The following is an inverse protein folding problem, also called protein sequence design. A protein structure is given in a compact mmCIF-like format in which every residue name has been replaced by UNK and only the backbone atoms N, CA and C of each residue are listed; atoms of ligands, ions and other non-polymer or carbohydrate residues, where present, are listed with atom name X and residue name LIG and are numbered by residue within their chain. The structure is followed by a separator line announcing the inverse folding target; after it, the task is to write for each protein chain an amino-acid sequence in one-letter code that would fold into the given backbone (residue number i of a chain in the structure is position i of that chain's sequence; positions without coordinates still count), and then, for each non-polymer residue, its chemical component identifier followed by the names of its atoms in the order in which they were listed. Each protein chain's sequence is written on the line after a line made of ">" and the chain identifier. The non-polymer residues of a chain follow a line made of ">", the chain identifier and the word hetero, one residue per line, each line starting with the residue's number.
data_IF_189867729384
#
_entry.id   IF_189867729384
#
_cell.length_a   1.000
_cell.length_b   1.000
_cell.length_c   1.000
_cell.angle_alpha   90.00
_cell.angle_beta   90.00
_cell.angle_gamma   90.00
#
_symmetry.space_group_name_H-M   'P 1'
#
loop_
_entity.id
_entity.type
_entity.pdbx_description
1 polymer ?
#
# COMPACT_ATOMS: atom_id res chain seq x y z
N UNK A 1 -29.19 -17.00 8.38
CA UNK A 1 -28.03 -15.96 8.98
C UNK A 1 -27.95 -15.10 7.99
N UNK A 2 -28.04 -13.49 7.86
CA UNK A 2 -27.81 -12.58 6.71
C UNK A 2 -26.07 -12.81 6.51
N UNK A 3 -25.82 -13.53 5.29
CA UNK A 3 -24.64 -13.07 5.00
C UNK A 3 -24.31 -11.20 4.37
N UNK A 4 -24.00 -10.05 5.76
CA UNK A 4 -23.68 -8.69 5.66
C UNK A 4 -22.54 -8.96 4.60
N UNK A 5 -22.89 -8.54 3.52
CA UNK A 5 -22.21 -8.65 2.67
C UNK A 5 -20.82 -7.35 3.07
N UNK A 6 -19.68 -7.57 3.55
CA UNK A 6 -18.65 -6.66 4.17
C UNK A 6 -18.14 -6.00 2.65
N UNK A 7 -18.93 -4.69 1.97
CA UNK A 7 -18.12 -4.09 1.09
C UNK A 7 -17.27 -3.12 1.78
N UNK A 8 -15.63 -4.05 1.55
CA UNK A 8 -14.63 -2.86 1.71
C UNK A 8 -14.48 -1.92 1.01
N UNK A 9 -14.38 -0.74 1.44
CA UNK A 9 -14.75 0.98 1.66
C UNK A 9 -13.43 0.47 0.62
N UNK A 10 -12.35 0.12 -0.01
CA UNK A 10 -11.16 0.41 -1.24
C UNK A 10 -11.74 0.58 -2.42
N UNK A 11 -10.60 1.73 -2.53
CA UNK A 11 -11.50 2.22 -3.61
C UNK A 11 -10.51 1.64 -4.63
N UNK A 12 -11.48 0.93 -5.84
CA UNK A 12 -10.63 0.60 -7.06
C UNK A 12 -9.77 1.79 -8.00
N UNK A 13 -8.62 0.75 -8.11
CA UNK A 13 -7.65 1.61 -8.65
C UNK A 13 -6.80 0.72 -9.42
N UNK A 14 -6.95 0.92 -10.71
CA UNK A 14 -6.18 0.45 -12.23
C UNK A 14 -4.79 -0.03 -11.54
N UNK A 15 -4.17 -1.19 -11.42
CA UNK A 15 -3.00 -1.70 -11.13
C UNK A 15 -2.02 -1.15 -12.14
N UNK A 16 -1.90 -1.00 -13.02
CA UNK A 16 -1.25 -0.58 -14.08
C UNK A 16 -0.79 0.92 -13.64
N UNK A 17 -1.77 2.07 -12.98
CA UNK A 17 -1.85 2.93 -12.56
C UNK A 17 -1.16 3.11 -11.41
N UNK A 18 -1.21 2.24 -10.41
CA UNK A 18 -0.31 1.95 -9.15
C UNK A 18 1.03 1.83 -9.95
N UNK A 19 1.58 1.05 -10.44
CA UNK A 19 2.79 0.70 -11.19
C UNK A 19 3.47 2.11 -11.65
N UNK A 20 2.41 2.73 -12.18
CA UNK A 20 3.00 4.14 -13.00
C UNK A 20 2.88 5.16 -11.77
N UNK A 21 2.44 5.47 -11.18
CA UNK A 21 2.98 6.54 -10.53
C UNK A 21 3.96 5.70 -9.19
N UNK A 22 3.85 4.81 -8.87
CA UNK A 22 4.66 4.33 -7.94
C UNK A 22 6.43 4.53 -8.72
N UNK A 23 6.72 4.35 -10.04
CA UNK A 23 7.87 4.48 -10.87
C UNK A 23 7.98 5.99 -11.05
N UNK A 24 6.81 7.11 -11.44
CA UNK A 24 7.12 8.40 -11.53
C UNK A 24 7.44 8.92 -10.02
N UNK A 25 6.98 8.48 -9.23
CA UNK A 25 7.12 9.28 -8.09
C UNK A 25 8.71 9.00 -6.39
N UNK A 26 9.13 7.82 -7.42
CA UNK A 26 10.60 7.10 -6.90
C UNK A 26 9.69 6.64 -5.48
N UNK A 27 8.34 6.08 -5.56
CA UNK A 27 7.98 5.02 -4.18
C UNK A 27 7.42 6.07 -3.13
N UNK A 28 7.12 6.98 -3.68
CA UNK A 28 6.60 7.75 -2.58
C UNK A 28 5.06 7.44 -2.86
N UNK A 29 4.53 7.08 -4.21
CA UNK A 29 3.16 6.45 -3.99
C UNK A 29 2.65 5.48 -3.09
N UNK A 30 3.47 4.88 -2.58
CA UNK A 30 3.56 3.21 -1.65
C UNK A 30 3.35 3.77 -0.53
N UNK A 31 3.66 4.62 0.26
CA UNK A 31 3.40 5.08 1.44
C UNK A 31 2.18 6.39 1.47
N UNK A 32 1.99 7.10 0.00
CA UNK A 32 0.94 7.50 -0.06
C UNK A 32 -0.73 6.46 0.36
N UNK A 33 -0.59 5.02 -0.60
CA UNK A 33 -1.73 4.21 -0.76
C UNK A 33 -1.90 3.86 0.59
N UNK A 34 -0.81 3.46 1.71
CA UNK A 34 -1.48 3.25 2.71
C UNK A 34 -2.30 3.94 3.10
N UNK A 35 -1.76 6.00 3.30
CA UNK A 35 -2.21 7.05 4.09
C UNK A 35 -3.61 6.98 3.38
N UNK A 36 -3.51 6.60 1.93
CA UNK A 36 -5.21 6.73 1.57
C UNK A 36 -6.36 5.64 1.93
N UNK A 37 -5.47 4.64 2.05
CA UNK A 37 -6.48 3.32 2.58
C UNK A 37 -6.62 3.46 4.05
N UNK A 38 -5.90 3.93 4.71
CA UNK A 38 -5.26 4.05 6.30
C UNK A 38 -7.11 3.92 7.43
N UNK A 39 -8.65 4.08 6.66
CA UNK A 39 -9.44 4.38 7.11
C UNK A 39 -9.92 3.01 7.24
N UNK A 40 -10.26 2.29 5.84
CA UNK A 40 -10.12 1.05 5.52
C UNK A 40 -9.83 -0.08 6.15
N UNK A 41 -8.35 -0.04 6.49
CA UNK A 41 -7.20 -0.53 7.20
C UNK A 41 -7.72 -0.46 8.84
N UNK A 42 -7.76 0.43 9.15
CA UNK A 42 -7.73 0.81 10.68
C UNK A 42 -9.44 0.34 11.22
N UNK A 43 -10.45 0.35 10.20
CA UNK A 43 -12.02 -0.56 10.29
C UNK A 43 -11.74 -2.11 10.83
N UNK A 44 -10.46 -2.49 9.60
CA UNK A 44 -10.48 -4.24 9.69
C UNK A 44 -9.22 -4.18 10.72
N UNK A 45 -8.26 -3.41 10.99
CA UNK A 45 -7.74 -3.86 12.11
C UNK A 45 -7.94 -3.45 13.37
N UNK A 46 -8.70 -4.11 13.66
CA UNK A 46 -9.11 -4.03 15.11
C UNK A 46 -7.68 -4.06 16.47
N UNK A 47 -6.91 -4.62 16.23
CA UNK A 47 -5.65 -4.96 16.93
C UNK A 47 -4.96 -3.91 16.21
N UNK A 48 -4.96 -2.84 15.86
CA UNK A 48 -3.75 -1.63 15.36
C UNK A 48 -2.26 -2.44 15.01
N UNK A 49 -2.30 -3.17 14.17
CA UNK A 49 -1.12 -3.93 13.94
C UNK A 49 -0.23 -3.27 13.18
N UNK A 50 -0.94 -2.10 11.73
CA UNK A 50 -0.25 -1.62 10.80
C UNK A 50 -0.03 -0.08 11.45
N UNK A 51 1.53 0.07 11.36
CA UNK A 51 1.56 1.64 11.93
C UNK A 51 1.42 2.78 11.17
N UNK A 52 0.01 3.12 11.22
CA UNK A 52 -0.57 3.91 9.99
C UNK A 52 0.54 5.36 10.31
N UNK A 53 0.97 5.77 11.65
CA UNK A 53 1.71 7.12 12.17
C UNK A 53 3.07 7.14 11.42
N UNK A 54 3.89 5.69 11.44
CA UNK A 54 5.25 5.60 10.82
C UNK A 54 5.34 6.03 9.36
N UNK A 55 4.23 5.37 8.92
CA UNK A 55 3.57 5.42 7.53
C UNK A 55 3.56 7.49 7.16
N UNK A 56 2.78 8.54 7.73
CA UNK A 56 3.25 9.57 7.83
C UNK A 56 4.59 10.10 7.91
N UNK A 57 5.54 9.45 8.66
CA UNK A 57 7.01 10.15 8.79
C UNK A 57 7.34 9.69 7.42
N UNK A 58 7.00 8.22 7.16
CA UNK A 58 8.04 7.51 5.97
C UNK A 58 7.68 8.40 4.61
N UNK A 59 6.51 8.81 4.67
CA UNK A 59 5.79 9.41 3.09
C UNK A 59 6.41 10.77 3.16
N UNK A 60 6.67 11.48 3.85
CA UNK A 60 7.32 12.92 4.13
C UNK A 60 8.20 12.45 3.83
N UNK A 61 9.19 11.43 4.62
CA UNK A 61 10.67 11.70 4.14
C UNK A 61 10.73 11.28 2.24
N UNK A 62 10.11 10.34 1.94
CA UNK A 62 9.91 9.86 0.54
C UNK A 62 9.85 11.19 -0.24
N UNK A 63 8.60 11.65 0.45
CA UNK A 63 8.34 13.11 -0.43
C UNK A 63 9.59 14.05 -0.46
N UNK A 64 10.53 14.73 1.11
CA UNK A 64 11.95 14.96 0.71
C UNK A 64 12.51 14.52 -0.31
N UNK A 65 13.06 13.19 -0.23
CA UNK A 65 14.26 12.41 -0.82
C UNK A 65 13.95 12.69 -2.60
N UNK A 66 12.18 12.74 -2.71
CA UNK A 66 11.82 12.43 -4.01
C UNK A 66 12.22 14.33 -4.61
N UNK A 67 11.67 15.25 -4.01
CA UNK A 67 12.34 16.72 -4.00
C UNK A 67 14.16 17.03 -3.97
N UNK A 68 14.34 16.04 -3.09
CA UNK A 68 16.11 16.41 -3.07
C UNK A 68 16.92 15.78 -4.36
N UNK A 69 15.88 14.92 -5.21
CA UNK A 69 16.96 13.84 -6.18
C UNK A 69 16.49 14.63 -7.23
N UNK A 70 15.80 15.47 -6.84
CA UNK A 70 14.70 16.25 -8.34
C UNK A 70 15.74 17.31 -8.80
N UNK A 71 15.70 18.07 -7.30
CA UNK A 71 16.26 19.77 -7.10
C UNK A 71 17.54 20.01 -6.74
N UNK A 72 17.84 18.89 -5.57
CA UNK A 72 19.15 19.02 -4.68
C UNK A 72 20.38 19.10 -5.18
N UNK A 73 20.77 19.20 -6.75
CA UNK A 73 21.97 18.83 -6.96
C UNK A 73 21.99 20.29 -7.48
N UNK A 74 20.72 21.38 -7.45
CA UNK A 74 20.77 22.43 -8.04
C UNK A 74 21.19 23.45 -6.47
N UNK A 75 20.55 23.38 -5.48
CA UNK A 75 20.10 24.03 -4.57
C UNK A 75 21.60 23.77 -3.10
N UNK A 76 21.88 22.58 -3.01
CA UNK A 76 22.92 21.46 -2.04
C UNK A 76 24.30 22.07 -2.64
N UNK A 77 25.32 22.27 -1.66
CA UNK A 77 26.66 21.80 -1.67
C UNK A 77 27.21 20.64 -1.74
N UNK A 78 28.46 20.09 -2.08
CA UNK A 78 28.30 18.21 -2.66
C UNK A 78 28.57 17.69 -1.27
N UNK A 79 28.99 18.59 -0.22
CA UNK A 79 28.78 17.91 1.15
C UNK A 79 27.62 17.89 1.98
N UNK A 80 26.61 18.49 1.77
CA UNK A 80 25.10 18.22 1.79
C UNK A 80 24.38 17.56 1.03
N UNK A 81 24.93 17.09 -0.13
CA UNK A 81 24.23 16.12 -0.84
C UNK A 81 25.08 14.90 -0.46
N UNK A 82 25.99 14.89 -0.17
CA UNK A 82 26.76 13.26 0.59
C UNK A 82 26.22 12.88 1.54
N UNK A 83 25.59 13.63 2.61
CA UNK A 83 25.34 13.45 4.08
C UNK A 83 23.51 13.02 3.78
N UNK A 84 22.96 13.28 2.42
CA UNK A 84 21.61 13.65 2.30
C UNK A 84 21.70 12.01 1.58
N UNK A 85 22.16 11.65 1.09
CA UNK A 85 22.37 10.48 0.58
C UNK A 85 22.69 9.24 1.26
N UNK A 86 23.55 9.44 2.40
CA UNK A 86 23.70 8.49 3.44
C UNK A 86 22.74 8.34 4.26
N UNK A 87 21.49 9.49 4.60
CA UNK A 87 20.27 9.69 4.99
C UNK A 87 19.49 8.52 4.37
N UNK A 88 19.29 9.12 3.26
CA UNK A 88 18.56 8.44 2.46
C UNK A 88 18.55 6.70 2.03
N UNK A 89 19.77 6.25 2.15
CA UNK A 89 20.07 5.06 1.52
C UNK A 89 19.70 4.45 3.43
N UNK A 90 20.02 4.68 4.69
CA UNK A 90 19.69 4.21 5.89
C UNK A 90 18.22 4.37 5.97
N UNK A 91 17.20 4.99 5.78
CA UNK A 91 16.29 5.30 6.05
C UNK A 91 15.34 4.30 4.65
N UNK A 92 16.16 4.03 3.54
CA UNK A 92 15.45 3.16 2.41
C UNK A 92 15.06 1.69 3.02
N UNK A 93 16.25 1.32 3.49
CA UNK A 93 16.08 -0.24 4.45
C UNK A 93 15.02 -0.44 5.38
N UNK A 94 15.21 0.91 6.20
CA UNK A 94 13.92 1.27 7.28
C UNK A 94 12.39 1.29 6.66
N UNK A 95 12.11 1.56 5.41
CA UNK A 95 11.23 1.69 4.82
C UNK A 95 11.02 0.36 4.04
N UNK A 96 12.10 -0.24 3.55
CA UNK A 96 11.55 -1.63 2.72
C UNK A 96 11.22 -2.03 4.03
N UNK A 97 11.88 -2.12 4.76
CA UNK A 97 10.75 -3.29 6.87
C UNK A 97 9.56 -2.89 6.60
N UNK A 98 9.08 -1.79 7.22
CA UNK A 98 7.71 -1.04 6.92
C UNK A 98 7.05 -1.50 5.76
N UNK A 99 7.59 -1.40 4.52
CA UNK A 99 6.53 -1.95 3.42
C UNK A 99 6.62 -3.08 3.74
N UNK A 100 7.05 -3.96 4.00
CA UNK A 100 6.99 -5.07 3.57
C UNK A 100 5.96 -5.82 4.76
N UNK A 101 6.51 -5.13 6.11
CA UNK A 101 5.77 -5.39 7.23
C UNK A 101 4.37 -5.16 7.26
N UNK A 102 4.24 -4.34 6.48
CA UNK A 102 2.67 -3.47 6.48
C UNK A 102 1.72 -4.46 5.30
N UNK A 103 2.50 -4.76 4.64
CA UNK A 103 2.03 -5.12 3.29
C UNK A 103 1.52 -6.64 3.82
N UNK A 104 2.75 -7.87 4.78
CA UNK A 104 2.21 -9.12 5.04
C UNK A 104 0.93 -8.71 6.09
N UNK A 105 1.06 -7.81 7.01
CA UNK A 105 -0.09 -7.77 7.57
C UNK A 105 -1.14 -7.33 7.22
N UNK A 106 -1.59 -6.49 6.30
CA UNK A 106 -2.63 -6.52 5.18
C UNK A 106 -3.11 -7.81 4.81
N UNK A 107 -2.24 -8.47 4.08
CA UNK A 107 -2.50 -9.36 3.44
C UNK A 107 -3.17 -10.47 4.77
N UNK A 108 -2.41 -10.88 6.04
CA UNK A 108 -3.09 -11.32 7.33
C UNK A 108 -4.76 -11.09 7.46
N UNK A 109 -5.06 -10.18 7.63
CA UNK A 109 -6.12 -9.08 7.90
C UNK A 109 -7.46 -9.44 6.63
N UNK A 110 -6.62 -9.61 5.45
CA UNK A 110 -7.73 -9.73 4.21
C UNK A 110 -7.87 -11.37 4.23
N UNK A 111 -7.30 -12.44 4.79
CA UNK A 111 -6.96 -13.55 5.06
C UNK A 111 -7.91 -14.47 5.57
N UNK A 112 -7.87 -13.58 6.91
CA UNK A 112 -8.44 -13.76 8.09
C UNK A 112 -9.96 -13.30 7.92
N UNK A 113 -10.40 -12.64 7.13
CA UNK A 113 -11.55 -12.09 6.95
C UNK A 113 -12.15 -12.79 6.18
N UNK A 114 -11.50 -13.10 5.03
CA UNK A 114 -12.49 -13.92 4.21
C UNK A 114 -12.17 -15.79 4.21
N UNK A 115 -11.51 -15.96 5.32
CA UNK A 115 -11.40 -17.12 5.93
C UNK A 115 -10.68 -18.19 5.08
N UNK A 116 -9.89 -17.29 3.78
CA UNK A 116 -9.34 -18.32 2.33
C UNK A 116 -8.11 -17.92 2.29
N UNK A 117 -7.46 -18.80 2.40
CA UNK A 117 -5.46 -18.84 1.61
C UNK A 117 -5.59 -17.74 0.08
N UNK A 118 -5.94 -16.46 0.22
CA UNK A 118 -5.56 -15.11 -1.24
C UNK A 118 -5.05 -15.28 -1.49
N UNK A 119 -3.69 -15.26 -1.15
CA UNK A 119 -2.50 -14.56 -1.10
C UNK A 119 -1.15 -15.39 -1.37
N UNK A 120 -0.30 -15.37 -2.58
CA UNK A 120 0.82 -16.07 -2.17
C UNK A 120 2.04 -14.71 -1.65
N UNK A 121 2.76 -15.60 -0.53
CA UNK A 121 3.78 -14.50 -0.32
C UNK A 121 5.29 -14.33 -0.91
N UNK A 122 5.15 -15.33 -2.31
CA UNK A 122 6.37 -14.78 -3.14
C UNK A 122 5.97 -13.84 -3.89
N UNK A 123 5.10 -13.54 -4.40
CA UNK A 123 4.13 -12.55 -4.74
C UNK A 123 4.34 -11.32 -4.01
N UNK A 124 4.00 -11.20 -2.77
CA UNK A 124 3.51 -10.00 -1.98
C UNK A 124 5.34 -10.06 -1.47
N UNK A 125 6.15 -10.35 -1.73
CA UNK A 125 7.76 -10.00 -2.11
C UNK A 125 8.19 -9.14 -3.29
N UNK A 126 7.46 -9.59 -4.57
CA UNK A 126 7.93 -9.61 -5.88
C UNK A 126 7.49 -7.50 -5.99
N UNK A 127 6.21 -8.05 -5.56
CA UNK A 127 4.81 -7.13 -6.36
C UNK A 127 4.46 -6.17 -5.16
N UNK A 128 4.54 -6.42 -3.99
CA UNK A 128 3.84 -5.69 -2.84
C UNK A 128 2.73 -5.05 -2.94
N UNK A 129 2.57 -4.01 -2.59
CA UNK A 129 1.31 -3.09 -2.72
C UNK A 129 0.21 -3.50 -4.22
N UNK A 130 1.23 -3.87 -5.23
CA UNK A 130 0.74 -3.75 -6.59
C UNK A 130 -0.04 -4.87 -6.95
N UNK A 131 0.38 -6.02 -6.16
CA UNK A 131 -0.51 -7.26 -6.02
C UNK A 131 -1.33 -7.28 -4.99
N UNK A 132 -1.09 -6.90 -3.63
CA UNK A 132 -2.46 -6.21 -3.01
C UNK A 132 -3.65 -5.80 -3.86
N UNK A 133 -3.65 -4.55 -4.65
CA UNK A 133 -4.14 -3.48 -5.32
C UNK A 133 -4.75 -4.73 -6.22
N UNK A 134 -4.02 -5.55 -6.86
CA UNK A 134 -4.40 -6.66 -8.13
C UNK A 134 -5.82 -7.62 -7.09
N UNK A 135 -5.35 -8.04 -5.88
CA UNK A 135 -6.21 -9.30 -5.63
C UNK A 135 -7.42 -8.71 -4.58
N UNK A 136 -7.10 -7.08 -4.23
CA UNK A 136 -8.18 -6.49 -3.55
C UNK A 136 -9.14 -6.22 -4.69
N UNK A 137 -8.88 -5.93 -6.01
CA UNK A 137 -10.04 -5.05 -6.86
C UNK A 137 -10.53 -7.02 -7.70
N UNK A 138 -10.04 -7.88 -7.25
CA UNK A 138 -10.66 -9.25 -8.04
C UNK A 138 -11.39 -9.64 -7.16
N UNK A 139 -11.29 -9.68 -5.84
CA UNK A 139 -11.96 -9.76 -4.25
C UNK A 139 -13.48 -8.71 -4.81
N UNK A 140 -12.89 -7.32 -4.29
CA UNK A 140 -14.53 -6.70 -4.94
C UNK A 140 -15.94 -6.68 -6.36
N UNK A 141 -14.70 -7.31 -7.57
CA UNK A 141 -15.43 -7.63 -8.89
C UNK A 141 -16.13 -9.61 -8.36
N UNK A 142 -15.42 -9.84 -7.97
CA UNK A 142 -16.18 -11.70 -7.45
C UNK A 142 -17.64 -10.95 -6.07
N UNK A 143 -17.43 -9.84 -5.61
CA UNK A 143 -18.40 -9.90 -4.85
C UNK A 143 -19.41 -9.56 -5.36
N UNK A 144 -19.31 -8.49 -6.21
CA UNK A 144 -20.34 -7.73 -6.66
C UNK A 144 -20.76 -8.52 -8.16
N UNK A 145 -20.16 -9.72 -8.54
CA UNK A 145 -20.68 -9.94 -9.49
C UNK A 145 -21.93 -11.36 -9.07
N UNK A 146 -21.96 -11.50 -7.73
CA UNK A 146 -22.41 -12.81 -6.91
C UNK A 146 -23.60 -12.09 -6.47
N UNK A 147 -23.90 -10.42 -6.11
CA UNK A 147 -24.83 -9.90 -5.60
C UNK A 147 -25.76 -9.76 -7.50
N UNK A 148 -25.09 -9.00 -7.89
CA UNK A 148 -26.11 -8.89 -9.38
C UNK A 148 -26.63 -10.20 -9.87
N UNK A 149 -25.98 -11.54 -9.95
CA UNK A 149 -26.58 -12.54 -10.00
C UNK A 149 -28.07 -12.75 -9.15
N UNK A 150 -27.73 -12.64 -7.82
CA UNK A 150 -28.68 -12.81 -6.81
C UNK A 150 -29.87 -11.63 -7.03
N UNK A 151 -29.42 -10.61 -7.49
CA UNK A 151 -31.05 -9.44 -7.79
C UNK A 151 -31.30 -9.81 -8.91
N UNK A 152 -31.02 -10.82 -9.75
CA UNK A 152 -32.08 -11.10 -11.36
C UNK A 152 -32.20 -12.18 -11.41
N UNK A 153 -32.15 -13.05 -10.50
CA UNK A 153 -32.61 -14.33 -9.83
C UNK A 153 -33.52 -14.15 -8.36
N UNK A 154 -34.41 -12.92 -8.51
CA UNK A 154 -35.49 -12.46 -7.59
C UNK A 154 -36.64 -12.48 -8.30
#
# INVERSE_FOLDING_TARGET
>A
MENEKFEWGFKKVKVWFVVLLTWLTLGVYLGYWFLKERNTLKMADKRKLIPIKIWWLATIFLGLSFLYNLLGRAILTPYGFALFNSFDVIFSFYFLGLLYYSVFRVRDLLEEEYREAIFRPWLLVLFHVWYLQFKINRLEAAGNEQSYKATIAK
#
